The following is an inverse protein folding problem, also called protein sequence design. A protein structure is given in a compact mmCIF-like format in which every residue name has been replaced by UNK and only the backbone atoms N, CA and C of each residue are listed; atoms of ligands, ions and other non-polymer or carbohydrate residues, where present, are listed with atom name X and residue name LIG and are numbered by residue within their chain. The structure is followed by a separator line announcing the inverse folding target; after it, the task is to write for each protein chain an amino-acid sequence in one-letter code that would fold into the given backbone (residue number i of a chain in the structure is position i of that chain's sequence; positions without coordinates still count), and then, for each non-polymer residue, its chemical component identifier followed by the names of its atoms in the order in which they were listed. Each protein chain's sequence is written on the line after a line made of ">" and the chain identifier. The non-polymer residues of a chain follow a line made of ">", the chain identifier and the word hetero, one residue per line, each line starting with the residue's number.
data_IF_122946296674
#
_entry.id   IF_122946296674
#
_cell.length_a   1.000
_cell.length_b   1.000
_cell.length_c   1.000
_cell.angle_alpha   90.00
_cell.angle_beta   90.00
_cell.angle_gamma   90.00
#
_symmetry.space_group_name_H-M   'P 1'
#
loop_
_entity.id
_entity.type
_entity.pdbx_description
1 polymer ?
#
# COMPACT_ATOMS: atom_id res chain seq x y z
N UNK A 1 24.31 -11.38 11.38
CA UNK A 1 24.50 -12.65 11.68
C UNK A 1 23.70 -12.82 13.64
N UNK A 2 22.83 -12.73 13.84
CA UNK A 2 22.00 -12.84 15.02
C UNK A 2 22.54 -14.21 15.97
N UNK A 3 22.72 -14.73 17.27
CA UNK A 3 22.09 -13.14 17.82
C UNK A 3 23.53 -12.13 18.42
N UNK A 4 23.08 -10.58 18.72
CA UNK A 4 24.38 -9.76 18.94
C UNK A 4 23.89 -9.00 20.12
N UNK A 5 24.97 -8.51 20.70
CA UNK A 5 24.48 -8.04 22.60
C UNK A 5 24.41 -6.22 21.87
N UNK A 6 23.71 -6.14 22.50
CA UNK A 6 23.78 -4.27 22.61
C UNK A 6 23.96 -3.66 23.89
N UNK A 7 25.06 -2.93 24.28
CA UNK A 7 25.41 -2.19 25.09
C UNK A 7 24.17 -1.13 25.74
N UNK A 8 23.63 -1.35 26.94
CA UNK A 8 22.94 -0.51 27.59
C UNK A 8 23.36 0.42 27.82
N UNK A 9 24.63 0.75 28.46
CA UNK A 9 24.91 2.12 28.70
C UNK A 9 26.25 3.00 27.73
N UNK A 10 26.39 2.55 26.56
CA UNK A 10 27.40 3.08 25.33
C UNK A 10 26.26 3.53 24.65
N UNK A 11 26.38 5.24 23.98
CA UNK A 11 25.52 6.17 23.39
C UNK A 11 25.83 7.80 23.42
N UNK A 12 25.83 8.73 22.46
CA UNK A 12 25.93 7.93 21.01
C UNK A 12 26.98 8.07 20.55
N UNK A 13 27.41 7.19 19.30
CA UNK A 13 26.73 6.31 19.10
C UNK A 13 26.60 4.83 19.51
N UNK A 14 25.32 4.23 19.57
CA UNK A 14 24.81 2.80 20.10
C UNK A 14 25.97 1.89 20.01
N UNK A 15 26.47 1.16 20.62
CA UNK A 15 27.54 0.20 20.97
C UNK A 15 27.10 -1.36 20.87
N UNK A 16 27.16 -1.93 19.88
CA UNK A 16 26.89 -3.38 19.64
C UNK A 16 28.46 -4.51 19.65
N UNK A 17 28.06 -5.63 19.97
CA UNK A 17 28.95 -6.92 19.98
C UNK A 17 28.56 -7.85 19.14
N UNK A 18 29.15 -8.85 18.54
CA UNK A 18 29.08 -9.91 18.57
C UNK A 18 29.02 -11.04 19.73
N UNK A 19 28.98 -11.95 19.92
CA UNK A 19 29.05 -13.05 20.87
C UNK A 19 30.58 -13.18 21.05
N UNK A 20 30.99 -13.61 20.04
CA UNK A 20 32.57 -13.68 20.28
C UNK A 20 33.44 -12.42 20.96
N UNK A 21 33.46 -10.89 20.73
CA UNK A 21 33.50 -10.71 21.12
C UNK A 21 32.94 -10.25 22.40
N UNK A 22 32.16 -9.95 23.13
CA UNK A 22 31.59 -10.10 24.79
C UNK A 22 31.91 -11.21 25.16
N UNK A 23 32.13 -12.38 24.72
CA UNK A 23 32.26 -13.16 25.92
C UNK A 23 33.95 -13.56 25.77
N UNK A 24 34.81 -12.61 25.11
CA UNK A 24 35.95 -12.44 25.21
C UNK A 24 36.58 -10.69 26.17
N UNK A 25 35.09 -10.86 26.90
CA UNK A 25 34.90 -9.21 27.61
C UNK A 25 36.08 -7.81 26.75
N UNK A 26 35.82 -7.96 25.86
CA UNK A 26 36.19 -7.03 24.78
C UNK A 26 35.87 -5.55 25.39
N UNK A 27 36.89 -4.72 25.65
CA UNK A 27 36.78 -3.42 25.68
C UNK A 27 37.12 -2.01 24.76
N UNK A 28 36.04 -1.45 24.70
CA UNK A 28 36.73 -0.33 23.38
C UNK A 28 36.03 1.15 24.13
N UNK A 29 36.97 2.06 23.76
CA UNK A 29 37.18 3.07 24.18
C UNK A 29 36.37 3.76 25.74
N UNK A 30 35.50 3.90 25.49
CA UNK A 30 34.55 3.94 27.01
C UNK A 30 33.47 3.03 27.17
N UNK A 31 33.10 1.66 26.08
CA UNK A 31 33.05 0.34 26.77
C UNK A 31 33.54 -0.43 27.76
N UNK A 32 32.91 -0.70 28.81
CA UNK A 32 33.38 -1.81 29.76
C UNK A 32 32.91 -3.06 29.89
N UNK A 33 33.14 -4.12 29.78
CA UNK A 33 33.10 -5.48 29.58
C UNK A 33 31.98 -6.26 31.09
N UNK A 34 31.80 -5.23 31.67
CA UNK A 34 30.94 -5.08 32.98
C UNK A 34 29.58 -4.40 32.60
N UNK A 35 29.46 -3.61 31.76
CA UNK A 35 28.10 -2.72 31.40
C UNK A 35 27.18 -3.51 31.15
N UNK A 36 26.13 -3.41 31.73
CA UNK A 36 24.34 -3.83 31.61
C UNK A 36 24.11 -3.73 30.07
N UNK A 37 23.42 -4.91 29.69
CA UNK A 37 23.51 -5.10 27.89
C UNK A 37 22.19 -5.92 27.84
N UNK A 38 21.79 -5.45 26.56
CA UNK A 38 20.24 -6.46 25.80
C UNK A 38 20.80 -7.36 24.85
N UNK A 39 20.26 -8.44 24.76
CA UNK A 39 20.80 -9.57 23.47
C UNK A 39 19.24 -9.66 22.92
N UNK A 40 19.95 -9.01 21.57
CA UNK A 40 19.10 -9.02 20.34
C UNK A 40 19.00 -10.23 19.71
N UNK A 41 17.59 -10.79 19.72
CA UNK A 41 17.19 -11.75 18.82
C UNK A 41 16.19 -11.59 18.08
N UNK A 42 16.29 -12.12 16.88
CA UNK A 42 14.95 -12.05 16.50
C UNK A 42 13.71 -13.15 16.39
N UNK A 43 13.96 -14.31 17.32
CA UNK A 43 13.34 -15.75 17.39
C UNK A 43 12.03 -15.77 18.27
N UNK A 44 11.35 -14.40 18.68
CA UNK A 44 10.50 -14.07 19.36
C UNK A 44 8.83 -13.81 18.49
N UNK A 45 7.95 -14.76 18.54
CA UNK A 45 6.53 -14.03 17.77
C UNK A 45 6.20 -12.49 17.95
N UNK A 46 5.59 -12.24 17.01
CA UNK A 46 5.02 -10.75 16.62
C UNK A 46 3.88 -10.85 16.76
N UNK A 47 3.53 -11.10 15.36
CA UNK A 47 1.88 -11.02 14.80
C UNK A 47 0.98 -12.15 15.56
N UNK A 48 1.62 -13.37 15.20
CA UNK A 48 1.20 -14.84 15.09
C UNK A 48 2.22 -15.80 16.60
N UNK A 49 1.49 -16.41 17.15
CA UNK A 49 2.49 -16.98 17.71
C UNK A 49 3.32 -18.43 17.49
N UNK A 50 2.63 -18.65 15.78
CA UNK A 50 3.06 -19.34 15.20
C UNK A 50 4.29 -18.92 13.96
N UNK A 51 4.70 -17.73 14.16
CA UNK A 51 5.59 -17.28 13.25
C UNK A 51 6.77 -16.03 14.20
N UNK A 52 7.86 -16.33 13.70
CA UNK A 52 9.14 -15.17 14.65
C UNK A 52 9.28 -14.11 14.03
N UNK A 53 9.71 -13.04 14.54
CA UNK A 53 10.07 -11.38 13.90
C UNK A 53 11.30 -11.76 12.73
N UNK A 54 11.69 -12.75 12.92
CA UNK A 54 12.89 -12.96 11.58
C UNK A 54 11.92 -13.80 10.21
N UNK A 55 11.19 -14.26 10.62
CA UNK A 55 10.16 -15.19 9.32
C UNK A 55 9.00 -13.78 8.64
N UNK A 56 8.69 -13.00 9.72
CA UNK A 56 7.81 -11.76 9.30
C UNK A 56 8.93 -11.19 8.44
N UNK A 57 10.03 -10.26 8.99
CA UNK A 57 11.13 -9.63 7.85
C UNK A 57 11.36 -10.60 6.29
N UNK A 58 11.48 -11.87 6.51
CA UNK A 58 11.88 -12.95 5.70
C UNK A 58 10.66 -12.97 4.51
N UNK A 59 9.62 -12.46 5.03
CA UNK A 59 8.35 -12.65 4.19
C UNK A 59 8.08 -11.63 3.10
N UNK A 60 8.31 -10.22 3.70
CA UNK A 60 8.10 -8.99 3.25
C UNK A 60 9.91 -9.34 2.37
N UNK A 61 10.80 -9.15 2.51
CA UNK A 61 12.06 -9.10 1.60
C UNK A 61 11.03 -10.34 0.41
N UNK A 62 11.04 -11.53 0.96
CA UNK A 62 10.80 -12.40 -0.59
C UNK A 62 9.59 -11.64 -1.17
N UNK A 63 8.57 -11.23 -0.64
CA UNK A 63 7.52 -10.74 -1.29
C UNK A 63 7.73 -9.63 -2.05
N UNK A 64 8.92 -8.81 -1.83
CA UNK A 64 9.10 -7.57 -2.50
C UNK A 64 10.11 -7.95 -3.47
N UNK A 65 11.03 -8.65 -3.39
CA UNK A 65 12.11 -9.66 -4.50
C UNK A 65 11.04 -10.40 -5.44
N UNK A 66 10.31 -11.60 -5.10
CA UNK A 66 10.21 -12.53 -5.97
C UNK A 66 8.23 -11.20 -6.39
N UNK A 67 7.94 -10.97 -6.14
CA UNK A 67 6.35 -9.47 -6.22
C UNK A 67 5.13 -10.58 -5.80
N UNK A 68 4.24 -9.79 -5.52
CA UNK A 68 2.90 -9.84 -5.06
C UNK A 68 2.24 -11.09 -5.92
N UNK A 69 1.78 -12.30 -4.78
CA UNK A 69 0.83 -13.52 -5.51
C UNK A 69 2.02 -14.69 -5.97
N UNK A 70 2.76 -14.40 -6.62
CA UNK A 70 4.16 -15.39 -6.86
C UNK A 70 4.37 -16.21 -5.31
N UNK A 71 3.22 -16.55 -4.64
CA UNK A 71 3.48 -17.29 -3.30
C UNK A 71 4.28 -18.37 -3.53
N UNK A 72 4.66 -19.24 -4.59
CA UNK A 72 5.56 -20.49 -4.69
C UNK A 72 6.67 -19.94 -4.15
N UNK A 73 6.99 -18.97 -5.12
CA UNK A 73 8.74 -18.28 -5.41
C UNK A 73 8.97 -17.62 -3.59
N UNK A 74 8.10 -17.05 -3.49
CA UNK A 74 8.45 -16.56 -1.88
C UNK A 74 8.35 -17.84 -0.92
N UNK A 75 7.68 -18.68 -1.24
CA UNK A 75 7.99 -19.89 -0.15
C UNK A 75 9.39 -20.75 -0.03
N UNK A 76 9.49 -20.67 -1.42
CA UNK A 76 11.15 -21.32 -1.86
C UNK A 76 12.22 -20.43 -1.66
N UNK A 77 12.00 -18.71 -1.16
CA UNK A 77 13.00 -18.00 -0.47
C UNK A 77 13.08 -18.11 0.88
N UNK A 78 11.71 -18.33 1.35
CA UNK A 78 11.65 -18.65 2.78
C UNK A 78 11.72 -19.67 3.47
N UNK A 79 11.89 -20.50 2.73
CA UNK A 79 12.41 -22.19 3.00
C UNK A 79 11.91 -22.98 4.74
N UNK A 80 10.65 -21.84 5.67
CA UNK A 80 10.78 -22.27 6.82
C UNK A 80 8.88 -22.38 6.40
N UNK A 81 8.08 -22.58 5.79
CA UNK A 81 6.69 -22.03 5.54
C UNK A 81 6.50 -22.76 3.99
N UNK A 82 4.89 -22.90 3.58
CA UNK A 82 4.21 -23.27 2.90
C UNK A 82 4.15 -22.26 1.94
N UNK A 83 3.85 -22.15 0.69
CA UNK A 83 2.59 -20.79 0.03
C UNK A 83 1.55 -20.78 0.78
N UNK A 84 0.66 -21.29 0.99
CA UNK A 84 -0.37 -21.45 1.57
C UNK A 84 -0.50 -20.79 3.00
N UNK A 85 0.56 -20.90 3.57
CA UNK A 85 0.90 -20.25 5.07
C UNK A 85 1.40 -19.02 4.64
N UNK A 86 2.18 -18.90 3.98
CA UNK A 86 2.69 -17.62 3.48
C UNK A 86 1.53 -16.68 2.86
N UNK A 87 0.87 -17.12 1.95
CA UNK A 87 -0.45 -16.02 1.43
C UNK A 87 -1.24 -15.50 2.69
N UNK A 88 -1.63 -16.82 3.22
CA UNK A 88 -2.50 -16.70 4.26
C UNK A 88 -2.37 -15.68 5.53
N UNK A 89 -1.06 -15.93 5.31
CA UNK A 89 -0.47 -15.16 6.56
C UNK A 89 -0.65 -13.47 6.23
N UNK A 90 0.33 -13.29 4.86
CA UNK A 90 0.96 -12.04 4.47
C UNK A 90 -0.97 -11.25 4.57
N UNK A 91 -1.81 -12.01 3.72
CA UNK A 91 -3.64 -11.59 3.82
C UNK A 91 -3.77 -11.39 5.08
N UNK A 92 -3.80 -12.24 6.00
CA UNK A 92 -4.70 -11.91 7.03
C UNK A 92 -3.66 -10.88 7.77
N UNK A 93 -2.62 -10.51 7.69
CA UNK A 93 -1.75 -9.19 9.23
C UNK A 93 -1.48 -8.35 8.81
N UNK A 94 -1.03 -8.34 6.92
CA UNK A 94 -0.67 -6.90 6.62
C UNK A 94 -1.27 -6.57 5.42
N UNK A 95 -2.77 -6.79 4.88
CA UNK A 95 -3.44 -6.39 3.91
C UNK A 95 -4.79 -6.12 5.17
N UNK A 96 -5.38 -7.11 5.37
CA UNK A 96 -6.74 -7.32 6.26
C UNK A 96 -6.75 -6.61 7.55
N UNK A 97 -5.54 -6.38 8.21
CA UNK A 97 -5.27 -5.38 9.45
C UNK A 97 -5.59 -4.31 9.13
N UNK A 98 -6.76 -3.93 10.10
CA UNK A 98 -7.00 -1.78 9.64
C UNK A 98 -5.99 -1.69 10.75
N UNK A 99 -5.55 -2.48 11.59
CA UNK A 99 -4.52 -1.55 12.67
C UNK A 99 -3.12 -1.37 12.00
N UNK A 100 -2.81 -2.15 11.03
CA UNK A 100 -1.31 -1.81 10.20
C UNK A 100 -1.18 -0.93 9.24
N UNK A 101 -2.23 -0.31 8.62
CA UNK A 101 -2.49 0.84 8.21
C UNK A 101 -2.18 2.69 9.01
N UNK A 102 -2.87 2.22 10.28
CA UNK A 102 -2.81 3.46 11.21
C UNK A 102 -1.24 3.63 12.15
N UNK A 103 -0.61 2.54 12.18
CA UNK A 103 0.80 3.05 12.71
C UNK A 103 2.16 3.30 11.69
N UNK A 104 1.75 3.18 10.14
CA UNK A 104 2.50 3.55 9.90
C UNK A 104 2.60 5.03 9.22
N UNK A 105 0.89 5.43 9.27
CA UNK A 105 0.61 7.02 9.07
C UNK A 105 0.97 8.22 9.70
N UNK A 106 1.27 7.73 10.55
CA UNK A 106 1.64 9.29 11.60
C UNK A 106 3.08 9.96 10.56
N UNK A 107 2.53 10.18 9.64
CA UNK A 107 3.89 11.37 8.92
C UNK A 107 2.97 12.68 9.03
N UNK A 108 3.83 13.54 10.38
CA UNK A 108 3.85 15.07 10.57
C UNK A 108 3.41 15.76 9.00
N UNK A 109 1.86 16.35 9.55
CA UNK A 109 1.18 16.90 8.23
C UNK A 109 2.03 18.15 8.75
N UNK A 110 3.06 18.65 7.63
CA UNK A 110 3.07 20.02 7.04
C UNK A 110 2.29 20.61 6.28
N UNK A 111 1.80 22.08 7.15
CA UNK A 111 0.85 22.60 6.47
C UNK A 111 1.41 22.94 5.02
N UNK A 112 1.36 22.85 3.70
CA UNK A 112 1.83 23.32 3.00
C UNK A 112 1.00 24.61 2.40
N UNK A 113 1.24 25.61 2.30
CA UNK A 113 0.00 27.02 1.42
C UNK A 113 0.50 26.42 -0.54
N UNK A 114 -0.81 26.33 -0.89
CA UNK A 114 -0.64 25.97 -2.29
C UNK A 114 -0.48 27.13 -3.05
N UNK A 115 0.60 26.90 -4.25
CA UNK A 115 1.09 27.68 -4.86
C UNK A 115 0.27 28.30 -5.88
N UNK A 116 -0.20 29.18 -5.82
CA UNK A 116 -1.06 29.88 -7.21
C UNK A 116 -0.82 29.59 -8.50
N UNK A 117 -1.07 28.79 -9.16
CA UNK A 117 -1.05 28.77 -10.33
C UNK A 117 -1.27 29.88 -11.20
N UNK A 118 -0.87 30.71 -12.72
CA UNK A 118 -1.03 30.81 -14.19
C UNK A 118 -0.56 30.41 -15.35
N UNK A 119 -1.52 30.41 -15.66
CA UNK A 119 -1.23 30.03 -16.99
C UNK A 119 -0.47 31.28 -17.93
N UNK A 120 0.79 30.62 -18.73
CA UNK A 120 1.77 31.30 -19.25
C UNK A 120 1.85 30.35 -20.65
N UNK A 121 2.59 31.25 -21.87
CA UNK A 121 2.49 31.04 -22.97
C UNK A 121 3.61 29.94 -22.92
N UNK A 122 4.80 30.19 -22.54
CA UNK A 122 6.01 29.64 -22.44
C UNK A 122 6.50 28.93 -20.71
N UNK A 123 5.85 27.69 -21.39
CA UNK A 123 5.93 27.00 -19.31
C UNK A 123 7.42 26.47 -19.17
N UNK A 124 8.00 26.96 -18.14
CA UNK A 124 9.18 26.69 -17.16
C UNK A 124 9.67 25.30 -17.63
N UNK A 125 10.77 25.46 -17.98
CA UNK A 125 11.85 23.83 -17.86
C UNK A 125 12.57 23.87 -16.73
N UNK A 126 12.16 23.32 -16.35
CA UNK A 126 13.28 23.35 -14.71
C UNK A 126 14.82 22.00 -15.20
N UNK A 127 15.89 22.60 -15.01
CA UNK A 127 16.53 21.60 -14.54
C UNK A 127 16.06 20.16 -14.02
N UNK A 128 16.64 18.91 -14.50
CA UNK A 128 15.95 17.88 -13.35
C UNK A 128 17.21 18.41 -11.72
N UNK A 129 16.25 17.64 -10.73
CA UNK A 129 16.98 17.63 -9.38
C UNK A 129 16.72 19.48 -8.86
N UNK A 130 16.45 20.36 -10.32
CA UNK A 130 16.35 21.90 -9.30
C UNK A 130 15.43 22.02 -8.28
N UNK A 131 15.72 22.93 -7.51
CA UNK A 131 14.74 23.62 -6.30
C UNK A 131 13.86 23.79 -7.03
N UNK A 132 13.53 24.17 -8.11
CA UNK A 132 12.22 24.89 -8.86
C UNK A 132 11.31 23.10 -9.18
N UNK A 133 12.12 22.47 -10.15
CA UNK A 133 12.00 20.75 -10.01
C UNK A 133 11.22 20.42 -8.99
N UNK A 134 11.59 20.31 -8.07
CA UNK A 134 11.11 19.42 -6.39
C UNK A 134 9.90 20.38 -6.17
N UNK A 135 9.89 21.75 -6.31
CA UNK A 135 8.47 22.46 -5.92
C UNK A 135 7.49 22.10 -6.51
N UNK A 136 8.22 21.31 -8.22
CA UNK A 136 6.92 21.51 -8.69
C UNK A 136 6.38 19.59 -8.87
N UNK A 137 6.95 18.93 -7.47
CA UNK A 137 6.23 17.99 -7.49
C UNK A 137 6.22 17.23 -8.78
N UNK A 138 6.65 17.39 -9.31
CA UNK A 138 7.09 16.07 -10.53
C UNK A 138 5.67 16.91 -11.99
N UNK A 139 4.73 18.00 -11.53
CA UNK A 139 4.55 18.47 -13.03
C UNK A 139 5.67 18.82 -14.01
N UNK A 140 5.07 18.75 -14.98
CA UNK A 140 5.81 18.89 -16.07
C UNK A 140 4.87 19.98 -17.05
N UNK A 141 5.48 21.46 -16.81
CA UNK A 141 4.49 22.47 -17.53
C UNK A 141 4.19 22.70 -18.87
N UNK A 142 5.38 21.57 -19.65
CA UNK A 142 5.35 21.84 -21.13
C UNK A 142 4.20 21.05 -21.93
N UNK A 143 3.90 19.77 -20.97
CA UNK A 143 3.07 18.58 -21.44
C UNK A 143 1.61 19.58 -20.54
N UNK A 144 1.84 20.04 -19.77
CA UNK A 144 0.84 20.60 -19.02
C UNK A 144 0.23 18.66 -17.92
N UNK A 145 0.94 17.99 -17.17
CA UNK A 145 1.00 16.73 -17.30
C UNK A 145 1.56 16.39 -16.25
N UNK A 146 1.60 15.45 -14.96
CA UNK A 146 2.68 15.15 -13.99
C UNK A 146 3.21 14.09 -14.56
N UNK A 147 4.67 13.74 -14.56
CA UNK A 147 5.71 12.72 -14.32
C UNK A 147 4.83 11.36 -13.36
N UNK A 148 4.61 11.92 -12.50
CA UNK A 148 3.50 10.75 -11.86
C UNK A 148 1.87 11.04 -11.97
N UNK A 149 1.43 10.00 -12.50
CA UNK A 149 0.24 9.93 -13.05
C UNK A 149 -0.69 9.86 -11.38
N UNK A 150 -1.63 10.55 -11.08
CA UNK A 150 -3.03 10.48 -10.53
C UNK A 150 -2.79 8.89 -10.03
N UNK A 151 -3.67 7.94 -11.23
CA UNK A 151 -3.70 6.84 -11.42
C UNK A 151 -2.93 6.14 -12.37
N UNK A 152 -1.68 5.74 -12.12
CA UNK A 152 -0.86 4.88 -12.97
C UNK A 152 -1.71 3.40 -13.53
N UNK A 153 -2.51 2.62 -13.08
CA UNK A 153 -3.40 1.94 -12.83
C UNK A 153 -4.55 2.14 -13.72
N UNK A 154 -5.00 2.88 -13.39
CA UNK A 154 -6.70 3.39 -14.51
C UNK A 154 -6.48 2.93 -15.91
N UNK A 155 -5.26 3.18 -16.52
CA UNK A 155 -5.21 2.51 -18.18
C UNK A 155 -5.18 0.92 -18.12
N UNK A 156 -4.53 0.30 -16.65
CA UNK A 156 -4.63 -1.30 -16.86
C UNK A 156 -6.01 -2.10 -16.73
N UNK A 157 -7.10 -0.58 -15.92
CA UNK A 157 -8.31 -1.37 -16.03
C UNK A 157 -9.31 -1.60 -17.19
N UNK A 158 -8.29 -0.73 -18.56
CA UNK A 158 -8.94 -0.55 -19.80
C UNK A 158 -8.30 -1.69 -20.60
N UNK A 159 -7.33 -2.25 -20.15
CA UNK A 159 -6.11 -2.87 -21.24
C UNK A 159 -6.98 -4.38 -21.28
N UNK A 160 -7.29 -4.92 -20.56
CA UNK A 160 -8.39 -6.39 -21.20
C UNK A 160 -9.74 -6.20 -21.81
N UNK A 161 -10.11 -5.05 -21.83
CA UNK A 161 -11.58 -4.79 -22.71
C UNK A 161 -11.56 -5.38 -24.25
N UNK A 162 -11.57 -6.47 -24.65
CA UNK A 162 -11.44 -6.78 -25.97
C UNK A 162 -13.25 -6.91 -26.56
N UNK A 163 -13.52 -5.84 -27.33
CA UNK A 163 -14.58 -5.87 -28.03
C UNK A 163 -15.39 -7.01 -29.05
N UNK A 164 -15.79 -7.96 -28.77
CA UNK A 164 -15.62 -9.41 -29.56
C UNK A 164 -17.73 -9.10 -30.38
N UNK A 165 -17.03 -9.66 -31.75
CA UNK A 165 -18.67 -9.22 -32.01
C UNK A 165 -19.41 -10.20 -31.48
N UNK A 166 -19.45 -11.53 -30.85
CA UNK A 166 -20.81 -11.80 -29.38
C UNK A 166 -20.70 -11.44 -28.44
N UNK A 167 -20.38 -10.26 -28.41
CA UNK A 167 -20.36 -9.58 -26.83
C UNK A 167 -21.77 -9.02 -27.49
N UNK A 168 -22.21 -8.78 -28.60
CA UNK A 168 -24.15 -8.48 -28.43
C UNK A 168 -23.99 -8.85 -27.27
N UNK A 169 -24.40 -10.70 -27.66
CA UNK A 169 -25.16 -11.82 -26.45
C UNK A 169 -25.22 -11.14 -25.29
N UNK A 170 -23.70 -10.73 -24.62
CA UNK A 170 -23.62 -10.61 -23.42
C UNK A 170 -23.51 -9.35 -22.97
N UNK A 171 -24.05 -8.34 -24.02
CA UNK A 171 -24.33 -7.25 -23.97
C UNK A 171 -26.34 -7.26 -23.91
N UNK A 172 -26.68 -8.46 -24.35
CA UNK A 172 -27.83 -8.23 -24.44
C UNK A 172 -28.85 -8.85 -23.19
N UNK A 173 -27.91 -9.51 -22.80
CA UNK A 173 -28.24 -10.53 -21.33
C UNK A 173 -27.63 -8.81 -20.16
N UNK A 174 -27.00 -8.64 -20.08
CA UNK A 174 -26.62 -7.90 -18.67
C UNK A 174 -27.38 -6.33 -19.38
N UNK A 175 -28.14 -6.38 -20.48
CA UNK A 175 -29.15 -5.06 -20.86
C UNK A 175 -30.61 -6.05 -20.54
N UNK A 176 -30.66 -7.73 -20.21
CA UNK A 176 -31.49 -8.50 -20.04
C UNK A 176 -32.36 -8.48 -18.50
N UNK A 177 -30.46 -8.41 -17.80
CA UNK A 177 -30.53 -8.11 -15.92
C UNK A 177 -30.82 -6.85 -15.50
N UNK A 178 -29.95 -5.69 -16.53
CA UNK A 178 -30.67 -4.52 -16.27
C UNK A 178 -32.21 -4.43 -15.85
N UNK A 179 -32.88 -4.41 -16.30
CA UNK A 179 -34.31 -4.94 -16.20
C UNK A 179 -34.97 -4.99 -15.05
N UNK A 180 -34.76 -5.39 -13.91
CA UNK A 180 -35.29 -5.70 -12.64
C UNK A 180 -35.02 -4.83 -11.35
N UNK A 181 -34.01 -4.27 -11.99
CA UNK A 181 -33.59 -3.05 -10.34
C UNK A 181 -34.42 -1.47 -11.05
N UNK A 182 -33.89 -1.25 -12.61
CA UNK A 182 -34.37 -0.10 -13.18
C UNK A 182 -36.07 -0.39 -13.27
N UNK A 183 -36.56 -1.65 -13.58
CA UNK A 183 -37.93 -1.31 -13.51
C UNK A 183 -38.48 -1.04 -12.07
N UNK A 184 -37.59 -1.87 -11.05
CA UNK A 184 -38.64 -1.27 -9.41
C UNK A 184 -38.19 0.05 -9.20
N UNK A 185 -36.98 0.64 -10.13
CA UNK A 185 -36.71 1.78 -9.36
C UNK A 185 -37.95 3.13 -10.54
N UNK A 186 -38.02 2.62 -11.88
CA UNK A 186 -39.30 2.95 -12.73
C UNK A 186 -40.59 3.01 -12.25
N UNK A 187 -41.19 1.94 -11.10
CA UNK A 187 -42.65 1.52 -11.13
C UNK A 187 -42.37 2.29 -9.31
N UNK A 188 -41.12 2.56 -8.82
CA UNK A 188 -41.11 3.56 -7.75
C UNK A 188 -41.30 5.04 -8.19
N UNK A 189 -40.48 5.28 -9.08
CA UNK A 189 -40.41 6.71 -9.47
C UNK A 189 -41.71 7.10 -10.56
N UNK A 190 -42.44 6.29 -10.68
CA UNK A 190 -43.34 6.33 -11.95
C UNK A 190 -44.62 7.63 -11.95
N UNK A 191 -45.00 8.24 -10.90
CA UNK A 191 -45.52 8.92 -10.44
C UNK A 191 -44.68 10.18 -10.42
N UNK A 192 -43.25 10.61 -10.79
CA UNK A 192 -42.52 11.36 -11.06
C UNK A 192 -42.16 12.30 -12.48
N UNK A 193 -42.22 10.64 -13.19
CA UNK A 193 -42.76 10.96 -14.69
C UNK A 193 -43.55 11.67 -15.15
N UNK A 194 -45.11 11.59 -14.35
CA UNK A 194 -45.89 12.48 -15.08
C UNK A 194 -45.51 14.07 -14.89
N UNK A 195 -44.44 14.15 -13.94
CA UNK A 195 -44.11 15.81 -13.42
C UNK A 195 -43.17 16.67 -14.57
N UNK A 196 -42.27 15.32 -14.97
CA UNK A 196 -41.05 16.07 -15.98
C UNK A 196 -41.13 15.34 -17.16
N UNK A 197 -42.03 14.70 -17.32
CA UNK A 197 -42.20 13.99 -18.75
C UNK A 197 -41.33 12.77 -18.87
N UNK A 198 -41.71 11.81 -20.22
CA UNK A 198 -41.29 10.67 -19.91
C UNK A 198 -39.81 10.59 -20.43
N UNK A 199 -39.20 11.69 -21.10
CA UNK A 199 -38.05 11.39 -21.98
C UNK A 199 -36.96 11.70 -21.24
N UNK A 200 -37.07 12.77 -20.18
CA UNK A 200 -36.64 13.13 -18.76
C UNK A 200 -36.30 12.61 -17.75
N UNK A 201 -38.01 11.39 -17.48
CA UNK A 201 -37.47 10.51 -16.51
C UNK A 201 -36.73 9.61 -16.71
N UNK A 202 -36.23 9.05 -18.09
CA UNK A 202 -35.77 7.84 -18.31
C UNK A 202 -34.62 8.33 -18.72
N UNK A 203 -33.93 9.57 -19.43
CA UNK A 203 -32.60 9.92 -18.53
C UNK A 203 -32.06 9.89 -17.11
N UNK A 204 -33.37 10.31 -16.69
CA UNK A 204 -32.50 10.70 -14.67
C UNK A 204 -32.49 8.83 -14.29
N UNK A 205 -33.38 8.13 -14.65
CA UNK A 205 -33.49 6.59 -14.23
C UNK A 205 -32.11 6.03 -15.07
N UNK A 206 -31.89 6.15 -15.99
CA UNK A 206 -30.61 5.98 -16.62
C UNK A 206 -29.12 6.55 -16.04
N UNK A 207 -29.13 7.39 -15.96
CA UNK A 207 -27.85 8.61 -14.91
C UNK A 207 -27.60 7.74 -13.65
N UNK A 208 -28.85 7.66 -13.13
CA UNK A 208 -29.12 7.00 -11.66
C UNK A 208 -28.66 5.51 -11.77
N UNK A 209 -28.77 4.59 -12.65
CA UNK A 209 -28.17 3.30 -12.68
C UNK A 209 -26.93 3.35 -12.67
N UNK A 210 -26.64 4.00 -13.59
CA UNK A 210 -25.17 4.50 -14.11
C UNK A 210 -24.05 4.75 -13.19
N UNK A 211 -24.66 5.75 -12.25
CA UNK A 211 -24.09 6.14 -11.08
C UNK A 211 -23.74 4.85 -9.88
N UNK A 212 -24.77 4.28 -9.82
CA UNK A 212 -24.41 3.06 -8.69
C UNK A 212 -23.59 2.13 -9.47
N UNK A 213 -23.48 2.11 -10.91
CA UNK A 213 -22.68 0.87 -11.17
C UNK A 213 -21.40 1.55 -11.20
N UNK A 214 -20.89 2.65 -11.59
CA UNK A 214 -19.41 3.20 -11.08
C UNK A 214 -19.48 3.27 -9.53
N UNK A 215 -20.21 4.04 -8.85
CA UNK A 215 -20.29 3.94 -7.30
C UNK A 215 -19.44 2.31 -6.90
N UNK A 216 -20.36 1.66 -7.47
CA UNK A 216 -19.39 -0.05 -6.86
C UNK A 216 -18.47 -0.05 -7.68
N UNK A 217 -18.09 -0.22 -8.51
CA UNK A 217 -17.01 -0.14 -9.14
C UNK A 217 -15.99 0.46 -8.61
N UNK A 218 -15.98 2.21 -8.48
CA UNK A 218 -15.35 2.62 -7.41
C UNK A 218 -14.98 2.24 -5.91
N UNK A 219 -16.00 1.96 -5.46
CA UNK A 219 -15.36 1.58 -4.13
C UNK A 219 -14.91 0.08 -3.97
N UNK A 220 -15.04 -1.18 -5.58
CA UNK A 220 -13.64 -2.14 -5.53
C UNK A 220 -12.78 -1.56 -5.74
N UNK A 221 -12.28 -0.86 -6.47
CA UNK A 221 -11.27 -0.32 -7.14
C UNK A 221 -10.47 0.76 -5.68
N UNK A 222 -11.16 1.24 -5.00
CA UNK A 222 -11.01 1.89 -3.93
C UNK A 222 -10.28 0.81 -2.53
N UNK A 223 -11.15 -0.02 -2.50
CA UNK A 223 -10.43 -1.61 -1.79
C UNK A 223 -9.44 -2.14 -2.30
N UNK A 224 -9.34 -2.29 -3.64
CA UNK A 224 -8.00 -2.76 -4.58
C UNK A 224 -6.86 -1.32 -4.41
N UNK A 225 -7.08 -0.21 -4.15
CA UNK A 225 -6.14 0.35 -3.56
C UNK A 225 -5.07 0.98 -2.95
N UNK A 226 -6.48 0.52 -1.89
CA UNK A 226 -6.13 0.63 -0.43
C UNK A 226 -5.02 -0.83 0.27
N UNK A 227 -5.47 -1.86 -0.83
CA UNK A 227 -4.27 -2.66 -0.70
C UNK A 227 -2.79 -2.97 -1.05
N UNK A 228 -3.40 -2.30 -2.34
CA UNK A 228 -2.06 -1.74 -3.13
C UNK A 228 -0.93 -0.98 -2.29
N UNK A 229 -1.22 0.29 -1.69
CA UNK A 229 -0.64 1.36 -1.29
C UNK A 229 -0.25 0.96 0.26
N UNK A 230 -1.18 -0.09 0.87
CA UNK A 230 -0.09 -0.54 1.96
C UNK A 230 0.76 -1.36 1.98
N UNK A 231 0.99 -1.94 0.56
CA UNK A 231 1.91 -2.80 0.32
C UNK A 231 3.11 -1.97 0.10
N UNK A 232 3.09 -0.60 -0.83
CA UNK A 232 4.04 0.20 -0.97
C UNK A 232 4.49 0.61 0.25
N UNK A 233 3.90 1.42 0.82
CA UNK A 233 4.12 1.84 2.31
C UNK A 233 5.13 1.30 3.09
N UNK A 234 4.60 -0.08 3.42
CA UNK A 234 5.58 -0.83 3.98
C UNK A 234 6.81 -1.63 3.83
N UNK A 235 6.63 -1.39 2.15
CA UNK A 235 7.94 -2.18 1.44
C UNK A 235 9.11 -0.61 1.50
N UNK A 236 7.98 0.93 0.96
CA UNK A 236 9.29 1.93 1.50
C UNK A 236 10.00 1.89 2.71
N UNK A 237 9.68 1.42 3.91
CA UNK A 237 10.09 1.25 5.32
C UNK A 237 11.15 -0.14 5.38
N UNK A 238 11.15 -1.12 4.62
CA UNK A 238 11.50 -1.90 4.90
C UNK A 238 13.67 -1.57 4.46
N UNK A 239 13.68 -0.77 3.77
CA UNK A 239 15.13 0.18 3.48
C UNK A 239 16.06 0.75 4.37
N UNK A 240 14.74 1.05 5.46
CA UNK A 240 15.38 1.41 6.55
C UNK A 240 15.22 0.82 7.45
N UNK A 241 16.30 0.18 8.23
CA UNK A 241 16.63 -1.10 8.81
C UNK A 241 16.55 -0.59 10.37
N UNK A 242 16.31 0.82 10.47
CA UNK A 242 16.46 1.61 12.12
C UNK A 242 14.99 1.60 11.70
N UNK A 243 14.37 2.06 11.63
CA UNK A 243 12.84 1.97 11.24
C UNK A 243 11.97 0.43 10.68
N UNK A 244 12.04 -0.30 10.65
CA UNK A 244 12.07 -1.54 10.88
C UNK A 244 12.16 -2.21 12.15
N UNK A 245 13.37 -2.19 12.76
CA UNK A 245 13.88 -2.69 13.87
C UNK A 245 13.02 -1.47 15.11
N UNK A 246 13.15 -0.92 14.81
CA UNK A 246 11.84 0.33 15.77
C UNK A 246 10.66 -0.14 16.26
N UNK A 247 10.05 -0.34 15.06
CA UNK A 247 8.62 -1.18 14.57
C UNK A 247 8.30 -2.42 15.39
N UNK A 248 8.82 -3.35 15.19
CA UNK A 248 9.12 -4.28 15.70
C UNK A 248 9.02 -4.56 16.98
N UNK A 249 9.93 -3.63 17.80
CA UNK A 249 10.12 -3.69 19.21
C UNK A 249 8.79 -2.74 20.05
N UNK A 250 8.25 -2.05 19.20
CA UNK A 250 6.74 -1.79 19.78
C UNK A 250 5.74 -2.51 19.56
N UNK A 251 5.73 -3.17 18.37
CA UNK A 251 4.79 -4.37 18.73
C UNK A 251 4.71 -5.22 19.68
N UNK A 252 6.12 -5.60 19.98
CA UNK A 252 6.28 -7.01 21.24
C UNK A 252 5.75 -6.26 22.37
N UNK A 253 5.48 -5.00 22.62
CA UNK A 253 5.68 -4.72 23.82
C UNK A 253 4.14 -4.23 24.35
N UNK A 254 3.29 -4.68 23.02
CA UNK A 254 1.84 -4.68 22.91
C UNK A 254 0.84 -5.85 23.48
#
# INVERSE_FOLDING_TARGET
>A
MEPYIKCAECGPPPFFLCLQCFTRGFEYKKHQSDHTYEIMTSDFPVLDPSWTAQEEMALLEAVMDCGFGNWQDVANQMCTKTKEECEKHYMKHFINNPLFASTLAEEAKTADTAIPFHSTDDPPRPTFDSLLSRDMAGYMPARADFIEEFDNYAEWDLRDIDFVEDDSDILHVMERRYPKEVQDLYETMRRFARIVGPVEHDKFIESHACARTYDHLKKTRDEERLKRTMLSEVLQYIQDSSACQQWLRRQADM
#
